data_IF_791253132387
#
_entry.id   IF_791253132387
#
_cell.length_a   1.000
_cell.length_b   1.000
_cell.length_c   1.000
_cell.angle_alpha   90.00
_cell.angle_beta   90.00
_cell.angle_gamma   90.00
#
_symmetry.space_group_name_H-M   'P 1'
#
loop_
_entity.id
_entity.type
_entity.pdbx_description
1 polymer ?
#
# COMPACT_ATOMS: atom_id res chain seq x y z
N UNK A 1 -24.48 16.22 -45.88
CA UNK A 1 -23.90 17.20 -46.61
C UNK A 1 -24.76 18.16 -46.41
N UNK A 2 -23.68 19.44 -45.39
CA UNK A 2 -24.27 20.82 -44.54
C UNK A 2 -24.44 20.56 -43.15
N UNK A 3 -23.88 21.08 -41.86
CA UNK A 3 -23.18 22.22 -41.85
C UNK A 3 -22.18 22.03 -40.62
N UNK A 4 -20.96 21.89 -40.45
CA UNK A 4 -20.55 21.69 -38.85
C UNK A 4 -19.08 22.40 -39.64
N UNK A 5 -18.42 22.84 -40.59
CA UNK A 5 -17.27 23.32 -41.00
C UNK A 5 -16.39 24.65 -40.39
N UNK A 6 -17.11 25.45 -39.72
CA UNK A 6 -16.89 26.58 -39.56
C UNK A 6 -17.01 27.41 -38.35
N UNK A 7 -16.74 26.51 -37.25
CA UNK A 7 -16.77 26.89 -35.57
C UNK A 7 -14.95 27.24 -35.51
N UNK A 8 -14.51 28.00 -36.27
CA UNK A 8 -12.99 28.91 -35.97
C UNK A 8 -14.04 29.62 -34.59
N UNK A 9 -13.30 29.02 -33.45
CA UNK A 9 -12.97 30.03 -32.16
C UNK A 9 -12.17 31.00 -32.83
N UNK A 10 -11.97 32.31 -33.35
CA UNK A 10 -11.41 33.27 -33.36
C UNK A 10 -11.55 34.21 -32.23
N UNK A 11 -10.78 34.07 -31.07
CA UNK A 11 -11.02 35.14 -30.16
C UNK A 11 -9.83 35.90 -30.32
N UNK A 12 -9.40 37.10 -30.74
CA UNK A 12 -8.33 37.68 -30.60
C UNK A 12 -7.30 37.30 -29.26
N UNK A 13 -6.30 37.27 -28.45
CA UNK A 13 -6.35 37.54 -27.42
C UNK A 13 -6.58 39.31 -27.15
N UNK A 14 -7.58 38.89 -26.12
CA UNK A 14 -7.95 40.64 -25.47
C UNK A 14 -7.04 40.32 -24.12
N UNK A 15 -5.98 40.68 -24.18
CA UNK A 15 -5.46 41.54 -22.97
C UNK A 15 -6.37 42.74 -22.86
N UNK A 16 -7.01 42.72 -21.76
CA UNK A 16 -8.15 43.63 -20.92
C UNK A 16 -7.43 43.68 -19.70
N UNK A 17 -5.88 44.96 -19.49
CA UNK A 17 -5.82 45.43 -18.27
C UNK A 17 -7.21 46.35 -17.15
N UNK A 18 -7.41 45.62 -16.24
CA UNK A 18 -8.48 46.45 -15.30
C UNK A 18 -7.64 46.67 -14.28
N UNK A 19 -7.46 47.84 -13.46
CA UNK A 19 -6.69 48.35 -12.58
C UNK A 19 -7.59 48.45 -11.30
N UNK A 20 -6.93 47.80 -10.09
CA UNK A 20 -7.96 48.29 -8.99
C UNK A 20 -6.49 47.70 -8.36
N UNK A 21 -6.49 48.90 -7.58
CA UNK A 21 -5.18 49.22 -6.21
C UNK A 21 -3.96 48.71 -6.95
N UNK A 22 -3.43 49.69 -8.38
CA UNK A 22 -2.01 49.95 -8.52
C UNK A 22 -1.24 48.46 -8.77
N UNK A 23 -2.27 47.28 -9.08
CA UNK A 23 -1.56 45.79 -9.06
C UNK A 23 -2.17 45.35 -10.56
N UNK A 24 -1.08 45.24 -11.65
CA UNK A 24 -1.23 44.82 -12.79
C UNK A 24 -2.72 43.00 -12.88
N UNK A 25 -3.68 43.16 -12.49
CA UNK A 25 -4.62 42.12 -12.43
C UNK A 25 -5.00 41.65 -14.30
N UNK A 26 -3.74 41.02 -14.41
CA UNK A 26 -3.64 40.54 -16.24
C UNK A 26 -4.50 39.34 -16.01
N UNK A 27 -6.19 39.70 -16.39
CA UNK A 27 -6.97 38.35 -16.91
C UNK A 27 -6.24 37.72 -17.74
N UNK A 28 -5.52 36.43 -17.77
CA UNK A 28 -4.90 35.69 -19.07
C UNK A 28 -6.00 34.85 -19.07
N UNK A 29 -6.84 35.23 -20.38
CA UNK A 29 -7.90 33.79 -20.87
C UNK A 29 -7.27 32.88 -20.85
N UNK A 30 -7.10 31.89 -20.48
CA UNK A 30 -6.26 30.62 -21.05
C UNK A 30 -7.41 29.90 -21.89
N UNK A 31 -6.88 29.54 -23.01
CA UNK A 31 -7.58 29.45 -24.09
C UNK A 31 -7.31 27.59 -24.08
N UNK A 32 -8.03 26.62 -23.63
CA UNK A 32 -7.85 25.26 -23.57
C UNK A 32 -8.36 24.12 -24.81
N UNK A 33 -7.46 23.66 -25.32
CA UNK A 33 -7.71 22.72 -26.07
C UNK A 33 -8.14 21.59 -25.66
N UNK A 34 -9.35 21.53 -25.68
CA UNK A 34 -10.09 20.35 -24.95
C UNK A 34 -9.63 18.50 -25.73
N UNK A 35 -9.40 18.91 -26.80
CA UNK A 35 -8.54 17.50 -27.58
C UNK A 35 -7.19 17.21 -27.24
N UNK A 36 -6.65 18.07 -26.29
CA UNK A 36 -5.01 18.20 -25.92
C UNK A 36 -4.89 17.69 -24.15
N UNK A 37 -4.77 16.90 -24.00
CA UNK A 37 -4.86 16.65 -22.11
C UNK A 37 -3.37 17.01 -21.95
N UNK A 38 -2.34 17.66 -22.33
CA UNK A 38 -1.32 18.41 -21.86
C UNK A 38 -1.50 19.88 -21.05
N UNK A 39 -2.95 20.06 -22.21
CA UNK A 39 -3.10 21.66 -21.70
C UNK A 39 -4.07 21.51 -20.41
N UNK A 40 -4.61 20.97 -19.97
CA UNK A 40 -5.61 20.31 -18.68
C UNK A 40 -4.75 19.79 -17.54
N UNK A 41 -3.48 19.08 -17.65
CA UNK A 41 -1.83 18.39 -16.54
C UNK A 41 -1.35 19.51 -16.19
N UNK A 42 -1.20 20.40 -17.60
CA UNK A 42 0.24 20.94 -17.01
C UNK A 42 -0.26 22.46 -16.52
N UNK A 43 0.38 22.61 -15.10
CA UNK A 43 -0.81 23.93 -14.33
C UNK A 43 0.01 25.00 -15.37
N UNK A 44 1.38 25.69 -15.58
CA UNK A 44 1.52 26.79 -16.06
C UNK A 44 1.28 26.82 -17.87
N UNK A 45 0.41 28.35 -17.99
CA UNK A 45 0.04 28.52 -19.43
C UNK A 45 1.49 29.33 -19.81
N UNK A 46 1.52 29.65 -21.35
CA UNK A 46 2.32 30.35 -21.73
C UNK A 46 2.48 31.84 -21.69
N UNK A 47 1.82 32.17 -21.21
CA UNK A 47 2.32 33.56 -20.33
C UNK A 47 3.13 33.58 -18.68
N UNK A 48 2.46 32.71 -18.41
CA UNK A 48 3.34 32.10 -16.94
C UNK A 48 4.85 31.58 -17.43
N UNK A 49 4.75 30.43 -18.49
CA UNK A 49 6.02 29.93 -18.54
C UNK A 49 6.95 31.07 -18.68
N UNK A 50 6.74 31.65 -19.88
CA UNK A 50 7.52 33.48 -20.47
C UNK A 50 7.86 33.87 -18.92
N UNK A 51 6.90 34.21 -18.07
CA UNK A 51 7.21 35.28 -17.02
C UNK A 51 8.25 34.28 -15.72
N UNK A 52 8.01 33.25 -15.68
CA UNK A 52 9.04 32.65 -15.29
C UNK A 52 10.37 32.45 -15.65
N UNK A 53 10.75 32.16 -17.09
CA UNK A 53 11.89 31.57 -17.43
C UNK A 53 12.30 33.49 -17.70
N UNK A 54 11.67 34.52 -17.99
CA UNK A 54 12.57 35.73 -18.04
C UNK A 54 12.87 36.19 -16.31
N UNK A 55 12.13 35.52 -15.50
CA UNK A 55 12.99 35.96 -13.97
C UNK A 55 13.61 34.92 -13.62
N UNK A 56 14.53 33.86 -14.59
CA UNK A 56 15.30 33.23 -14.17
C UNK A 56 16.31 33.61 -15.16
N UNK A 57 16.02 34.20 -16.04
CA UNK A 57 17.31 35.03 -17.11
C UNK A 57 17.47 33.84 -18.26
N UNK A 58 16.33 32.77 -18.54
CA UNK A 58 16.33 32.06 -19.91
C UNK A 58 15.56 32.66 -20.82
N UNK A 59 15.86 32.39 -22.05
CA UNK A 59 15.13 32.91 -23.59
C UNK A 59 13.46 31.90 -23.35
N UNK A 60 14.13 30.68 -23.02
CA UNK A 60 12.81 29.23 -23.66
C UNK A 60 13.49 28.38 -22.88
N UNK A 61 12.53 27.31 -23.25
CA UNK A 61 12.61 26.21 -21.97
C UNK A 61 13.82 25.32 -22.76
N UNK A 62 14.43 25.70 -23.94
CA UNK A 62 15.09 24.95 -24.80
C UNK A 62 16.54 24.99 -23.76
N UNK A 63 16.44 26.42 -23.80
CA UNK A 63 17.79 27.05 -23.04
C UNK A 63 18.21 27.03 -22.03
N UNK A 64 16.94 26.59 -20.85
CA UNK A 64 16.47 26.03 -19.77
C UNK A 64 17.49 24.86 -19.53
N UNK A 65 16.69 23.94 -20.23
CA UNK A 65 16.87 22.53 -19.96
C UNK A 65 18.64 22.09 -20.71
N UNK A 66 18.77 22.81 -21.89
CA UNK A 66 20.51 23.12 -22.65
C UNK A 66 21.58 23.34 -21.86
N UNK A 67 21.43 24.16 -20.75
CA UNK A 67 22.10 24.49 -19.35
C UNK A 67 21.93 23.72 -18.48
N UNK A 68 20.96 22.76 -17.87
CA UNK A 68 21.22 21.97 -16.48
C UNK A 68 21.29 20.83 -17.09
N UNK A 69 20.98 20.05 -18.18
CA UNK A 69 21.38 19.08 -18.38
C UNK A 69 22.18 18.19 -19.24
N UNK A 70 23.35 17.33 -18.70
CA UNK A 70 24.44 17.17 -19.25
C UNK A 70 23.72 16.85 -20.37
N UNK A 71 24.81 17.57 -21.44
CA UNK A 71 24.37 16.96 -23.02
C UNK A 71 24.77 15.63 -23.58
N UNK A 72 25.48 14.85 -22.82
CA UNK A 72 26.24 13.52 -23.44
C UNK A 72 25.36 12.80 -22.65
N UNK A 73 24.24 12.78 -21.74
CA UNK A 73 22.72 11.95 -21.52
C UNK A 73 21.86 12.34 -21.93
N UNK A 74 21.82 13.22 -22.97
CA UNK A 74 20.47 13.74 -23.42
C UNK A 74 19.82 12.87 -24.71
N UNK A 75 18.66 12.74 -25.19
CA UNK A 75 18.30 12.07 -26.31
C UNK A 75 18.63 12.72 -26.72
N UNK A 76 19.09 12.17 -28.48
CA UNK A 76 19.41 12.82 -29.27
C UNK A 76 18.45 12.35 -30.46
N UNK A 77 17.36 12.43 -30.09
CA UNK A 77 16.00 11.62 -30.94
C UNK A 77 14.55 11.91 -29.99
N UNK A 78 13.74 12.63 -30.73
CA UNK A 78 12.38 12.70 -29.86
C UNK A 78 11.92 10.92 -29.34
N UNK A 79 11.07 10.71 -28.31
CA UNK A 79 10.58 9.87 -27.84
C UNK A 79 9.51 9.28 -28.70
N UNK A 80 9.83 7.99 -29.74
CA UNK A 80 8.85 7.20 -30.47
C UNK A 80 8.09 6.51 -29.66
N UNK A 81 6.70 7.49 -29.83
CA UNK A 81 5.54 7.25 -29.17
C UNK A 81 4.34 7.10 -30.59
N UNK A 82 2.96 6.33 -30.52
CA UNK A 82 2.12 6.66 -30.84
C UNK A 82 1.72 8.50 -30.58
N UNK A 83 0.89 8.59 -31.70
CA UNK A 83 0.00 9.94 -31.67
C UNK A 83 -0.84 10.17 -30.24
N UNK A 84 -0.69 11.20 -29.48
CA UNK A 84 -1.72 11.26 -28.36
C UNK A 84 -2.64 11.43 -28.66
N UNK A 85 -3.63 10.85 -28.03
CA UNK A 85 -5.09 10.61 -27.74
C UNK A 85 -5.68 11.75 -26.72
N UNK A 86 -6.96 12.42 -27.45
CA UNK A 86 -7.54 13.31 -26.23
C UNK A 86 -8.18 12.20 -25.29
N UNK A 87 -8.78 13.01 -24.20
CA UNK A 87 -9.46 12.17 -22.85
C UNK A 87 -10.44 11.34 -22.97
N UNK A 88 -11.20 11.48 -24.15
CA UNK A 88 -12.46 10.88 -25.09
C UNK A 88 -11.84 9.45 -25.84
N UNK A 89 -11.26 9.75 -26.54
CA UNK A 89 -10.43 8.61 -27.41
C UNK A 89 -9.61 7.62 -26.12
N UNK A 90 -8.94 8.12 -25.65
CA UNK A 90 -7.77 7.14 -24.55
C UNK A 90 -8.80 6.38 -23.38
N UNK A 91 -10.50 6.90 -23.01
CA UNK A 91 -11.48 6.23 -22.52
C UNK A 91 -11.85 4.92 -23.17
N UNK A 92 -12.80 5.47 -24.40
CA UNK A 92 -13.01 4.52 -25.32
C UNK A 92 -12.11 3.53 -25.68
N UNK A 93 -10.73 3.74 -25.82
CA UNK A 93 -9.99 2.53 -26.28
C UNK A 93 -9.69 2.17 -25.22
N UNK A 94 -9.64 1.84 -24.09
CA UNK A 94 -9.33 1.54 -22.42
C UNK A 94 -10.20 0.58 -22.12
N UNK A 95 -11.69 0.42 -22.83
CA UNK A 95 -12.75 0.04 -22.39
C UNK A 95 -12.40 -0.87 -23.46
N UNK A 96 -12.67 -0.70 -24.96
CA UNK A 96 -12.49 -1.96 -25.74
C UNK A 96 -11.25 -2.84 -25.46
N UNK A 97 -10.64 -2.87 -24.71
CA UNK A 97 -8.90 -3.29 -24.15
C UNK A 97 -9.69 -4.15 -23.11
N UNK A 98 -10.49 -3.47 -22.05
CA UNK A 98 -11.39 -3.98 -21.11
C UNK A 98 -12.04 -5.15 -21.25
N UNK A 99 -12.68 -4.73 -22.22
CA UNK A 99 -13.98 -5.91 -22.90
C UNK A 99 -13.18 -6.93 -22.99
N UNK A 100 -12.34 -7.19 -23.53
CA UNK A 100 -11.10 -8.88 -23.20
C UNK A 100 -10.71 -9.20 -22.63
N UNK A 101 -11.00 -9.00 -21.22
CA UNK A 101 -11.35 -9.52 -20.26
C UNK A 101 -12.54 -10.37 -19.92
N UNK A 102 -12.45 -11.62 -19.48
CA UNK A 102 -13.41 -12.43 -18.95
C UNK A 102 -13.43 -12.44 -17.43
N UNK A 103 -14.30 -11.93 -16.74
CA UNK A 103 -15.30 -12.21 -15.90
C UNK A 103 -15.50 -13.65 -15.11
N UNK A 104 -14.81 -14.55 -14.52
CA UNK A 104 -15.64 -15.56 -13.94
C UNK A 104 -15.58 -15.45 -12.47
N UNK A 105 -16.85 -16.25 -12.26
CA UNK A 105 -16.14 -16.76 -10.69
C UNK A 105 -15.57 -17.30 -10.47
N UNK A 106 -14.50 -16.92 -9.58
CA UNK A 106 -13.42 -17.71 -9.29
C UNK A 106 -12.84 -17.76 -7.69
N UNK A 107 -12.66 -19.00 -7.65
CA UNK A 107 -13.15 -19.77 -6.27
C UNK A 107 -11.55 -20.45 -6.27
N UNK A 108 -10.82 -20.07 -6.81
CA UNK A 108 -8.83 -20.42 -6.38
C UNK A 108 -8.43 -20.42 -5.39
N UNK A 109 -8.97 -19.02 -4.68
CA UNK A 109 -8.41 -18.92 -3.13
C UNK A 109 -7.45 -18.45 -3.24
N UNK A 110 -6.19 -19.14 -3.00
CA UNK A 110 -5.06 -19.15 -3.02
C UNK A 110 -4.43 -17.29 -1.87
N UNK A 111 -5.00 -17.24 -1.21
CA UNK A 111 -5.24 -15.10 -0.48
C UNK A 111 -5.84 -14.48 -1.15
N UNK A 112 -6.70 -14.77 -2.14
CA UNK A 112 -7.40 -13.73 -3.10
C UNK A 112 -8.74 -14.34 -3.34
N UNK A 113 -9.73 -13.92 -2.50
CA UNK A 113 -11.03 -14.22 -2.12
C UNK A 113 -11.98 -12.86 -2.77
N UNK A 114 -12.64 -13.71 -4.33
CA UNK A 114 -14.20 -12.08 -4.44
C UNK A 114 -14.87 -11.51 -2.58
N UNK A 115 -15.41 -10.78 -2.90
CA UNK A 115 -15.94 -9.63 -1.72
C UNK A 115 -17.03 -8.92 -2.05
N UNK A 116 -18.33 -8.62 -1.82
CA UNK A 116 -18.92 -7.38 -1.88
C UNK A 116 -18.16 -5.93 -1.17
N UNK A 117 -17.35 -5.16 -2.18
CA UNK A 117 -17.42 -3.94 -1.92
C UNK A 117 -18.13 -3.05 -1.59
N UNK A 118 -18.70 -2.38 -0.45
CA UNK A 118 -19.77 -1.72 -0.48
C UNK A 118 -19.69 -0.35 -0.94
N UNK A 119 -20.66 0.16 -2.06
CA UNK A 119 -20.68 0.90 -3.16
C UNK A 119 -20.57 2.69 -2.46
N UNK A 120 -20.85 2.41 -1.05
CA UNK A 120 -20.43 3.92 -0.09
C UNK A 120 -18.97 4.18 0.39
N UNK A 121 -18.44 3.63 0.34
CA UNK A 121 -16.73 3.29 0.43
C UNK A 121 -16.00 3.54 -0.84
N UNK A 122 -16.82 2.96 -2.40
CA UNK A 122 -16.15 3.14 -3.59
C UNK A 122 -16.59 4.54 -4.10
N UNK A 123 -17.65 4.91 -3.61
CA UNK A 123 -17.87 6.46 -4.45
C UNK A 123 -17.23 7.24 -2.63
N UNK A 124 -17.67 7.59 -2.12
CA UNK A 124 -16.77 8.36 -1.50
C UNK A 124 -15.35 8.23 -0.63
N UNK A 125 -14.73 6.98 -0.88
CA UNK A 125 -13.54 6.82 -0.50
C UNK A 125 -12.90 6.56 -2.01
N UNK A 126 -12.77 5.95 -2.56
CA UNK A 126 -11.95 5.20 -3.81
C UNK A 126 -12.03 6.45 -5.15
N UNK A 127 -12.84 6.93 -5.36
CA UNK A 127 -13.39 7.25 -6.58
C UNK A 127 -13.52 8.95 -5.90
N UNK A 128 -13.10 9.27 -4.53
CA UNK A 128 -12.80 10.47 -3.97
C UNK A 128 -11.31 11.54 -3.40
N UNK A 129 -11.10 12.63 -5.01
CA UNK A 129 -9.64 13.15 -4.54
C UNK A 129 -9.17 13.87 -3.34
N UNK A 130 -10.10 14.10 -2.53
CA UNK A 130 -9.54 14.43 -1.06
C UNK A 130 -8.80 13.21 -0.51
N UNK A 131 -9.58 12.24 -0.64
CA UNK A 131 -8.87 10.39 -0.01
C UNK A 131 -7.48 10.46 -0.55
N UNK A 132 -7.74 10.35 -1.84
CA UNK A 132 -6.85 9.89 -2.52
C UNK A 132 -5.25 10.48 -3.51
N UNK A 133 -5.38 12.06 -3.40
CA UNK A 133 -5.22 12.90 -3.85
C UNK A 133 -3.86 13.47 -2.81
N UNK A 134 -4.07 13.47 -1.43
CA UNK A 134 -2.90 13.71 -0.63
C UNK A 134 -1.82 12.21 -0.32
N UNK A 135 -0.48 12.58 0.08
CA UNK A 135 0.54 11.87 0.36
C UNK A 135 0.17 11.21 1.55
N UNK A 136 1.61 10.45 1.93
CA UNK A 136 2.12 10.61 3.29
C UNK A 136 1.84 11.17 4.70
N UNK A 137 1.52 11.30 6.26
CA UNK A 137 0.91 11.78 6.88
C UNK A 137 2.37 12.29 7.84
N UNK A 138 3.34 13.32 6.87
CA UNK A 138 4.48 13.91 7.31
C UNK A 138 3.94 14.81 8.18
N UNK A 139 2.41 15.52 7.77
CA UNK A 139 2.56 16.81 8.44
C UNK A 139 0.55 16.39 9.67
N UNK A 140 1.13 16.01 10.62
CA UNK A 140 -0.01 15.20 11.22
C UNK A 140 -1.08 16.46 11.47
N UNK A 141 -1.08 17.59 11.58
CA UNK A 141 -1.99 18.48 11.81
C UNK A 141 -3.29 19.00 11.04
N UNK A 142 -2.85 18.62 9.82
CA UNK A 142 -3.43 18.69 8.57
C UNK A 142 -3.95 17.19 7.77
N UNK A 143 -3.62 16.05 8.78
CA UNK A 143 -3.50 14.52 8.47
C UNK A 143 -4.39 13.85 9.44
N UNK A 144 -5.20 14.64 10.35
CA UNK A 144 -5.60 13.74 11.23
C UNK A 144 -7.03 12.61 10.93
N UNK A 145 -7.61 12.87 10.03
CA UNK A 145 -8.52 12.01 9.05
C UNK A 145 -8.12 10.45 8.91
N UNK A 146 -7.35 10.58 8.25
CA UNK A 146 -6.21 9.19 7.61
C UNK A 146 -5.19 8.87 8.40
N UNK A 147 -5.24 9.51 9.35
CA UNK A 147 -4.31 8.76 10.95
C UNK A 147 -4.93 8.27 11.70
N UNK A 148 -6.26 8.44 12.03
CA UNK A 148 -7.57 7.97 12.68
C UNK A 148 -7.59 6.64 11.95
N UNK A 149 -8.24 7.10 10.29
CA UNK A 149 -8.59 5.69 9.90
C UNK A 149 -7.61 4.82 9.79
N UNK A 150 -6.32 4.79 9.86
CA UNK A 150 -5.22 3.88 9.90
C UNK A 150 -4.89 3.31 11.36
N UNK A 151 -5.29 4.53 12.32
CA UNK A 151 -5.32 3.66 13.64
C UNK A 151 -6.51 3.01 13.90
N UNK A 152 -7.33 2.73 13.41
CA UNK A 152 -8.63 1.91 12.89
C UNK A 152 -8.10 0.72 12.43
N UNK A 153 -7.48 0.66 11.71
CA UNK A 153 -7.11 -0.27 10.82
C UNK A 153 -6.37 -1.10 11.91
N UNK A 154 -5.06 -0.58 12.36
CA UNK A 154 -4.17 -0.98 13.35
C UNK A 154 -4.65 -1.70 14.75
N UNK A 155 -5.65 -1.19 14.94
CA UNK A 155 -6.70 -1.81 16.07
C UNK A 155 -7.68 -2.84 15.48
N UNK A 156 -8.16 -3.10 14.43
CA UNK A 156 -9.12 -4.47 13.87
C UNK A 156 -7.70 -5.12 13.46
N UNK A 157 -6.73 -5.07 12.96
CA UNK A 157 -5.76 -6.22 13.03
C UNK A 157 -5.42 -6.55 14.34
N UNK A 158 -5.28 -5.73 15.18
CA UNK A 158 -4.87 -6.16 16.58
C UNK A 158 -6.12 -6.77 17.63
N UNK A 159 -7.14 -6.64 17.20
CA UNK A 159 -8.41 -7.27 17.76
C UNK A 159 -8.63 -8.56 17.54
N UNK A 160 -8.63 -8.69 15.60
CA UNK A 160 -8.66 -10.13 14.83
C UNK A 160 -7.53 -10.79 15.47
N UNK A 161 -6.28 -10.78 15.52
CA UNK A 161 -5.25 -11.12 15.52
C UNK A 161 -4.67 -11.85 17.12
N UNK A 162 -5.55 -10.80 17.70
CA UNK A 162 -5.07 -10.87 19.66
C UNK A 162 -3.60 -10.57 19.37
N UNK A 163 -2.98 -9.71 19.03
CA UNK A 163 -1.89 -9.32 19.01
C UNK A 163 -1.69 -7.85 19.94
N UNK A 164 -0.75 -7.35 20.43
CA UNK A 164 -0.73 -6.39 20.83
C UNK A 164 -0.28 -5.05 19.96
N UNK A 165 0.45 -5.29 18.59
CA UNK A 165 0.91 -4.15 18.13
C UNK A 165 0.82 -4.62 16.70
N UNK A 166 0.27 -3.67 16.10
CA UNK A 166 -0.19 -3.81 14.58
C UNK A 166 0.33 -2.33 13.88
N UNK A 167 1.03 -2.89 12.54
CA UNK A 167 1.69 -1.79 11.44
C UNK A 167 0.07 -1.29 10.63
N UNK A 168 0.68 -0.28 10.19
CA UNK A 168 -0.50 0.37 9.35
C UNK A 168 -0.24 0.23 7.92
N UNK A 169 -0.18 -1.37 7.84
CA UNK A 169 0.12 -1.86 6.58
C UNK A 169 1.59 -2.40 5.64
N UNK A 170 1.91 -3.11 5.18
CA UNK A 170 2.87 -3.93 3.82
C UNK A 170 2.37 -3.86 2.36
N UNK A 171 3.03 -4.44 1.90
CA UNK A 171 2.92 -4.36 0.72
C UNK A 171 1.83 -5.51 0.19
N UNK A 172 1.83 -6.75 0.45
CA UNK A 172 1.38 -7.82 0.06
C UNK A 172 1.47 -8.74 1.06
N UNK A 173 0.53 -9.83 0.96
CA UNK A 173 0.99 -11.03 2.47
C UNK A 173 2.38 -11.92 2.19
N UNK A 174 2.58 -12.03 1.04
CA UNK A 174 4.12 -12.29 0.64
C UNK A 174 4.91 -11.75 0.90
N UNK A 175 5.25 -10.16 0.81
CA UNK A 175 6.30 -9.60 1.58
C UNK A 175 6.25 -9.55 2.69
N UNK A 176 4.93 -9.61 4.04
CA UNK A 176 4.37 -9.41 4.67
C UNK A 176 5.46 -11.15 5.59
N UNK A 177 5.02 -11.89 5.07
CA UNK A 177 5.40 -13.07 5.33
C UNK A 177 7.49 -12.87 5.45
N UNK A 178 7.82 -12.12 4.43
CA UNK A 178 9.04 -12.61 3.98
C UNK A 178 9.37 -11.10 5.13
N UNK A 179 8.74 -10.25 5.61
CA UNK A 179 9.94 -9.49 6.61
C UNK A 179 9.46 -9.75 7.92
N UNK A 180 8.55 -10.82 8.22
CA UNK A 180 8.48 -11.46 9.67
C UNK A 180 9.48 -12.42 9.63
N UNK A 181 9.75 -12.88 8.38
CA UNK A 181 11.25 -13.98 9.09
C UNK A 181 12.22 -13.47 9.15
N UNK A 182 12.39 -12.32 8.13
CA UNK A 182 13.49 -11.37 8.56
C UNK A 182 13.40 -10.41 9.83
N UNK A 183 12.18 -10.07 10.59
CA UNK A 183 12.15 -9.76 12.08
C UNK A 183 12.55 -10.87 12.75
N UNK A 184 12.08 -11.79 12.10
CA UNK A 184 12.57 -13.42 13.72
C UNK A 184 14.03 -13.26 13.26
N UNK A 185 14.56 -13.39 11.79
CA UNK A 185 16.32 -13.64 12.51
C UNK A 185 16.80 -11.93 12.92
N UNK A 186 16.51 -11.33 12.86
CA UNK A 186 16.86 -9.94 13.38
C UNK A 186 16.65 -9.54 15.23
N UNK A 187 15.76 -10.57 15.59
CA UNK A 187 15.45 -10.85 17.18
C UNK A 187 16.59 -11.44 17.76
N UNK A 188 16.29 -12.81 17.33
CA UNK A 188 16.90 -13.93 17.91
C UNK A 188 18.20 -14.22 17.52
N UNK A 189 18.96 -13.18 16.46
CA UNK A 189 20.30 -13.58 15.29
C UNK A 189 20.58 -15.07 15.20
N UNK A 190 19.45 -15.48 14.57
CA UNK A 190 19.92 -16.70 14.51
C UNK A 190 19.22 -16.64 12.84
N UNK A 191 19.70 -17.37 12.14
CA UNK A 191 19.37 -17.39 10.59
C UNK A 191 18.36 -19.18 9.80
N UNK A 192 18.27 -19.70 10.68
CA UNK A 192 17.19 -20.49 9.74
C UNK A 192 15.77 -20.37 10.39
N UNK A 193 15.31 -20.60 9.17
CA UNK A 193 13.57 -20.60 9.34
C UNK A 193 12.94 -21.46 9.07
N UNK A 194 12.12 -22.79 9.85
CA UNK A 194 11.27 -23.56 9.40
C UNK A 194 10.11 -22.73 8.45
N UNK A 195 9.24 -23.63 7.79
CA UNK A 195 8.08 -22.95 6.68
C UNK A 195 7.62 -24.48 6.75
N UNK A 196 6.06 -24.06 6.99
CA UNK A 196 4.70 -25.07 6.10
C UNK A 196 4.91 -25.05 4.93
N UNK A 197 5.27 -26.46 4.08
CA UNK A 197 4.78 -26.54 2.83
C UNK A 197 3.82 -26.55 2.36
N UNK A 198 2.47 -25.94 3.01
CA UNK A 198 1.66 -25.54 2.80
C UNK A 198 0.89 -24.17 2.79
N UNK A 199 2.28 -23.79 3.26
CA UNK A 199 1.67 -21.78 2.36
C UNK A 199 1.93 -21.37 1.64
N UNK A 200 0.78 -20.54 0.84
CA UNK A 200 -0.17 -20.34 -0.53
C UNK A 200 1.92 -20.14 -1.48
N UNK A 201 1.59 -20.80 -2.53
CA UNK A 201 3.02 -21.27 -3.23
C UNK A 201 3.60 -19.44 -3.77
N UNK A 202 2.77 -18.46 -4.00
CA UNK A 202 3.23 -17.84 -3.87
C UNK A 202 4.27 -16.70 -2.62
N UNK A 203 4.01 -17.21 -1.63
CA UNK A 203 4.60 -16.61 -0.34
C UNK A 203 6.05 -17.55 -0.15
N UNK A 204 5.98 -19.10 -0.44
CA UNK A 204 7.20 -19.80 -0.73
C UNK A 204 7.97 -19.19 -1.77
N UNK A 205 7.48 -18.82 -3.05
CA UNK A 205 8.52 -18.25 -3.82
C UNK A 205 9.06 -17.27 -3.30
N UNK A 206 8.72 -15.79 -2.79
CA UNK A 206 9.13 -14.85 -2.24
C UNK A 206 10.44 -15.62 -0.89
N UNK A 207 9.65 -15.87 -0.38
CA UNK A 207 10.47 -16.33 0.96
C UNK A 207 11.58 -16.34 0.79
N UNK A 208 11.61 -17.89 -0.46
CA UNK A 208 13.31 -18.26 -0.92
C UNK A 208 13.92 -17.02 -1.89
N UNK A 209 13.11 -15.96 -2.31
CA UNK A 209 13.78 -15.26 -3.01
C UNK A 209 14.82 -14.26 -1.97
N UNK A 210 13.97 -13.84 -0.97
CA UNK A 210 14.10 -12.67 0.32
C UNK A 210 15.51 -13.26 1.34
N UNK A 211 15.47 -14.77 1.29
CA UNK A 211 16.37 -15.72 2.05
C UNK A 211 17.82 -15.84 1.22
N UNK A 212 17.58 -15.95 0.34
CA UNK A 212 18.97 -16.15 -0.24
C UNK A 212 20.01 -14.98 -0.38
N UNK A 213 19.89 -13.45 -0.25
CA UNK A 213 20.86 -12.37 -0.12
C UNK A 213 20.80 -12.99 1.22
N UNK A 214 20.16 -12.70 1.99
CA UNK A 214 20.39 -12.63 3.37
C UNK A 214 20.56 -13.96 4.39
N UNK A 215 21.21 -15.06 3.56
CA UNK A 215 21.52 -15.88 4.29
C UNK A 215 20.69 -16.69 5.29
N UNK A 216 19.80 -16.63 5.10
CA UNK A 216 18.85 -17.24 5.81
C UNK A 216 18.47 -18.74 4.95
N UNK A 217 18.52 -19.34 5.91
CA UNK A 217 18.52 -20.91 5.25
C UNK A 217 17.14 -21.69 5.86
N UNK A 218 16.22 -21.76 4.72
CA UNK A 218 14.80 -21.93 4.59
C UNK A 218 14.63 -23.62 4.82
N UNK A 219 13.71 -24.36 5.61
CA UNK A 219 13.83 -25.71 5.80
C UNK A 219 12.15 -25.88 5.98
N UNK A 220 11.90 -26.58 5.26
CA UNK A 220 10.49 -27.20 5.19
C UNK A 220 10.10 -27.98 6.64
N UNK A 221 9.17 -27.75 7.32
CA UNK A 221 8.41 -28.59 8.29
C UNK A 221 8.16 -29.97 7.76
N UNK A 222 8.53 -31.03 8.54
CA UNK A 222 8.44 -32.46 8.37
C UNK A 222 6.71 -32.70 8.92
N UNK A 223 6.26 -32.05 10.17
CA UNK A 223 5.23 -31.98 10.34
C UNK A 223 4.99 -30.88 11.29
N UNK A 224 3.66 -30.68 11.45
CA UNK A 224 2.96 -29.11 11.52
C UNK A 224 1.89 -29.32 12.82
N UNK A 225 1.29 -30.85 13.10
CA UNK A 225 0.77 -31.14 13.72
C UNK A 225 0.99 -31.61 15.53
N UNK A 226 2.09 -32.78 14.55
CA UNK A 226 2.43 -33.91 15.82
C UNK A 226 3.53 -33.29 16.29
N UNK A 227 4.92 -34.13 16.20
CA UNK A 227 5.99 -33.52 16.97
C UNK A 227 7.13 -32.71 16.47
N UNK A 228 6.73 -31.61 15.77
CA UNK A 228 7.75 -30.38 15.47
C UNK A 228 9.41 -30.61 15.31
N UNK A 229 10.18 -30.92 15.21
CA UNK A 229 11.70 -30.97 15.01
C UNK A 229 11.90 -29.55 14.98
N UNK A 230 11.81 -28.69 16.15
CA UNK A 230 12.09 -27.40 16.50
C UNK A 230 13.48 -27.27 17.28
N UNK A 231 14.80 -27.06 16.49
CA UNK A 231 16.01 -26.91 17.15
C UNK A 231 16.33 -25.98 18.08
N UNK A 232 17.26 -25.78 18.47
CA UNK A 232 17.89 -24.41 19.38
C UNK A 232 18.10 -23.54 18.78
N UNK A 233 18.81 -23.70 17.15
CA UNK A 233 19.46 -22.52 16.49
C UNK A 233 18.16 -22.29 15.05
N UNK A 234 17.08 -22.39 15.29
CA UNK A 234 15.69 -22.13 14.52
C UNK A 234 15.50 -20.74 14.80
N UNK A 235 15.47 -19.49 14.61
CA UNK A 235 14.85 -18.38 14.61
C UNK A 235 13.59 -18.07 14.71
N UNK A 236 12.67 -19.00 13.88
CA UNK A 236 11.48 -18.83 14.09
C UNK A 236 10.62 -19.99 12.92
N UNK A 237 9.38 -20.11 13.07
CA UNK A 237 8.76 -21.19 12.48
C UNK A 237 7.59 -20.23 11.92
N UNK A 238 7.11 -20.29 10.28
CA UNK A 238 6.39 -19.55 9.72
C UNK A 238 5.29 -21.08 9.23
N UNK A 239 3.57 -21.22 9.43
CA UNK A 239 2.82 -21.85 9.41
C UNK A 239 1.18 -20.59 8.59
N UNK A 240 1.00 -21.46 7.39
CA UNK A 240 -0.73 -21.15 7.43
C UNK A 240 -1.75 -21.81 7.81
N UNK A 241 -2.78 -20.26 8.13
CA UNK A 241 -3.70 -20.78 9.20
C UNK A 241 -4.84 -20.11 8.87
N UNK A 242 -6.07 -20.03 7.81
CA UNK A 242 -6.26 -21.97 7.55
C UNK A 242 -4.74 -22.26 6.28
N UNK A 243 -4.62 -23.18 6.04
CA UNK A 243 -3.33 -23.88 5.25
C UNK A 243 -4.41 -23.51 3.62
N UNK A 244 -3.39 -23.10 2.50
CA UNK A 244 -3.34 -23.30 1.03
C UNK A 244 -4.93 -24.25 0.97
N UNK A 245 -4.88 -25.36 1.16
CA UNK A 245 -5.73 -26.25 1.34
C UNK A 245 -6.85 -26.25 1.98
N UNK A 246 -7.07 -25.56 2.60
CA UNK A 246 -7.98 -25.27 3.58
C UNK A 246 -7.99 -25.78 5.05
N UNK A 247 -7.26 -26.73 5.65
CA UNK A 247 -7.53 -26.94 6.95
C UNK A 247 -6.89 -26.28 7.93
N UNK A 248 -7.44 -26.30 8.74
CA UNK A 248 -7.50 -25.54 10.42
C UNK A 248 -6.45 -26.61 10.70
N UNK A 249 -4.91 -26.27 11.38
CA UNK A 249 -4.01 -26.87 12.30
C UNK A 249 -4.44 -27.06 13.25
N UNK A 250 -4.10 -28.22 14.43
CA UNK A 250 -3.76 -27.91 16.19
C UNK A 250 -2.35 -27.43 16.12
N UNK A 251 -1.77 -25.83 16.81
CA UNK A 251 -0.79 -25.87 16.93
C UNK A 251 -0.03 -25.70 18.01
N UNK A 252 -0.90 -26.58 18.95
CA UNK A 252 -0.46 -26.09 20.30
C UNK A 252 1.28 -26.49 20.72
N UNK A 253 0.70 -28.28 20.18
CA UNK A 253 2.55 -28.29 20.03
C UNK A 253 3.59 -28.13 19.32
N UNK A 254 3.17 -27.43 17.95
CA UNK A 254 4.09 -26.59 17.40
C UNK A 254 4.55 -25.40 18.44
N UNK A 255 3.73 -24.93 18.71
CA UNK A 255 4.21 -23.04 19.46
C UNK A 255 5.17 -24.05 20.83
N UNK A 256 4.40 -24.64 22.06
CA UNK A 256 5.15 -24.82 22.80
C UNK A 256 6.69 -24.82 22.67
N UNK A 257 6.57 -26.36 21.18
CA UNK A 257 8.21 -26.45 21.15
C UNK A 257 9.14 -25.87 20.73
N UNK A 258 8.18 -24.35 19.80
CA UNK A 258 9.28 -23.68 19.62
C UNK A 258 9.76 -22.73 20.12
N UNK A 259 8.67 -22.44 21.16
CA UNK A 259 9.06 -21.60 22.51
C UNK A 259 10.01 -21.87 23.31
N UNK A 260 10.12 -23.42 23.44
CA UNK A 260 10.87 -24.03 24.75
C UNK A 260 12.59 -23.89 23.86
N UNK A 261 12.37 -23.82 22.98
CA UNK A 261 13.87 -23.30 21.69
C UNK A 261 13.92 -22.26 21.57
N UNK A 262 13.16 -21.16 21.89
CA UNK A 262 13.64 -20.19 21.81
C UNK A 262 13.22 -19.55 20.13
N UNK A 263 12.90 -20.21 19.67
CA UNK A 263 11.91 -19.87 18.10
C UNK A 263 10.72 -19.28 17.81
N UNK A 264 10.67 -17.99 17.05
CA UNK A 264 9.38 -17.28 17.45
C UNK A 264 8.62 -18.14 16.34
N UNK A 265 7.05 -18.01 16.39
CA UNK A 265 6.22 -18.53 16.40
C UNK A 265 5.69 -16.96 14.49
N UNK A 266 5.50 -17.72 14.00
CA UNK A 266 4.67 -16.79 12.40
C UNK A 266 3.14 -17.40 12.26
N UNK A 267 2.01 -16.72 11.94
CA UNK A 267 1.28 -17.23 11.52
C UNK A 267 0.78 -16.44 10.81
N UNK A 268 0.33 -17.05 9.43
CA UNK A 268 -0.33 -16.36 8.26
C UNK A 268 -1.28 -16.61 8.31
N UNK A 269 -2.66 -15.46 7.78
CA UNK A 269 -3.56 -15.75 8.46
C UNK A 269 -4.72 -14.94 7.63
N UNK A 270 -6.21 -15.57 7.26
CA UNK A 270 -6.92 -14.70 7.23
C UNK A 270 -8.14 -13.99 7.78
N UNK A 271 -8.22 -12.68 7.45
CA UNK A 271 -8.64 -12.08 8.45
C UNK A 271 -10.34 -12.24 9.27
N UNK A 272 -10.90 -12.89 8.12
CA UNK A 272 -12.39 -13.30 8.05
C UNK A 272 -12.46 -14.59 8.80
N UNK A 273 -11.43 -15.35 8.55
CA UNK A 273 -11.69 -16.78 8.98
C UNK A 273 -11.51 -16.41 10.92
N UNK A 274 -10.22 -15.69 11.30
CA UNK A 274 -10.25 -15.28 12.47
C UNK A 274 -11.67 -14.79 13.24
N UNK A 275 -12.49 -14.09 12.35
CA UNK A 275 -14.26 -13.79 13.25
C UNK A 275 -14.66 -15.20 13.63
N UNK A 276 -13.80 -16.13 13.56
CA UNK A 276 -14.25 -17.40 14.15
C UNK A 276 -13.59 -18.56 14.75
N UNK A 277 -12.53 -18.43 14.18
CA UNK A 277 -11.38 -19.55 14.63
C UNK A 277 -10.56 -18.32 15.85
N UNK A 278 -10.14 -19.30 16.68
CA UNK A 278 -9.49 -19.05 17.79
C UNK A 278 -8.07 -18.18 17.19
N UNK A 279 -7.83 -17.04 18.02
CA UNK A 279 -6.92 -15.79 17.18
C UNK A 279 -5.34 -16.35 17.34
N UNK A 280 -4.97 -16.04 16.71
CA UNK A 280 -2.79 -16.06 16.55
C UNK A 280 -2.49 -15.99 18.15
N UNK A 281 -3.00 -14.46 18.86
CA UNK A 281 -2.54 -14.45 20.25
C UNK A 281 -3.17 -15.14 20.99
N UNK A 282 -4.08 -15.43 20.66
CA UNK A 282 -4.94 -16.44 21.96
C UNK A 282 -4.02 -18.10 22.30
N UNK A 283 -3.38 -18.16 20.80
CA UNK A 283 -2.90 -19.75 20.15
C UNK A 283 -1.43 -19.59 20.77
N UNK A 284 -0.60 -18.24 20.99
CA UNK A 284 0.14 -18.03 21.54
C UNK A 284 1.47 -17.48 20.43
N UNK A 285 1.37 -17.66 19.18
CA UNK A 285 1.92 -16.73 18.04
C UNK A 285 2.67 -15.32 18.49
N UNK A 286 4.18 -15.17 18.08
CA UNK A 286 4.25 -14.13 18.11
C UNK A 286 4.17 -12.94 17.09
N UNK A 287 3.81 -13.43 15.73
CA UNK A 287 3.70 -12.38 14.81
C UNK A 287 2.68 -12.95 14.40
N UNK A 288 1.99 -12.36 13.63
CA UNK A 288 0.93 -12.79 12.68
C UNK A 288 0.94 -11.48 11.34
N UNK A 289 0.59 -12.27 10.07
CA UNK A 289 1.02 -11.81 8.70
C UNK A 289 -0.87 -12.13 8.31
N UNK A 290 -0.72 -11.58 7.04
CA UNK A 290 -1.85 -11.55 5.98
C UNK A 290 -2.33 -10.80 5.18
N UNK A 291 -3.06 -11.19 3.96
CA UNK A 291 -4.25 -9.87 3.56
C UNK A 291 -4.93 -9.55 3.68
N UNK A 292 -5.69 -8.01 4.08
CA UNK A 292 -6.48 -7.31 3.96
C UNK A 292 -7.50 -7.56 2.89
N UNK A 293 -7.30 -8.07 1.99
CA UNK A 293 -8.00 -7.81 0.72
C UNK A 293 -9.67 -8.26 0.66
N UNK A 294 -9.83 -9.28 0.96
CA UNK A 294 -11.37 -9.66 1.12
C UNK A 294 -11.95 -8.96 2.05
N UNK A 295 -11.31 -7.72 3.30
CA UNK A 295 -12.63 -6.76 3.77
C UNK A 295 -12.98 -5.49 2.86
N UNK A 296 -13.52 -6.16 2.02
CA UNK A 296 -14.15 -4.99 0.89
C UNK A 296 -13.08 -4.15 0.04
N UNK A 297 -12.25 -4.95 -0.51
CA UNK A 297 -11.25 -4.51 -1.87
C UNK A 297 -11.46 -5.27 -2.82
N UNK A 298 -11.39 -5.05 -3.96
CA UNK A 298 -12.07 -5.76 -5.34
C UNK A 298 -10.74 -6.37 -5.82
N UNK A 299 -10.53 -7.87 -6.63
CA UNK A 299 -9.83 -8.47 -6.08
C UNK A 299 -8.32 -8.01 -7.40
N UNK A 300 -8.62 -7.03 -8.04
CA UNK A 300 -7.61 -6.11 -8.90
C UNK A 300 -6.72 -6.70 -9.45
N UNK A 301 -7.08 -7.72 -9.96
CA UNK A 301 -5.93 -8.85 -10.74
C UNK A 301 -4.95 -8.98 -9.65
N UNK A 302 -4.09 -8.58 -8.41
CA UNK A 302 -3.83 -9.11 -8.12
C UNK A 302 -3.37 -7.94 -6.89
N UNK A 303 -4.19 -6.35 -6.80
CA UNK A 303 -3.83 -5.57 -6.08
C UNK A 303 -4.12 -4.46 -6.76
N UNK A 304 -3.94 -3.45 -6.02
CA UNK A 304 -3.62 -3.27 -4.87
C UNK A 304 -4.23 -3.39 -3.53
N UNK A 305 -3.79 -4.54 -2.21
CA UNK A 305 -4.09 -4.81 -1.18
C UNK A 305 -3.20 -4.24 -0.12
N UNK A 306 -3.47 -3.90 1.02
CA UNK A 306 -2.74 -3.81 2.25
C UNK A 306 -2.56 -5.44 2.72
N UNK A 307 -1.38 -5.53 2.99
CA UNK A 307 -1.13 -6.43 3.45
C UNK A 307 -0.85 -5.87 5.45
N UNK A 308 -0.81 -6.88 6.52
CA UNK A 308 -0.74 -6.61 7.59
C UNK A 308 0.58 -7.34 8.40
N UNK A 309 1.20 -6.87 9.59
CA UNK A 309 1.57 -7.26 10.30
C UNK A 309 1.31 -7.20 11.75
N UNK A 310 1.05 -7.92 12.54
CA UNK A 310 0.91 -7.55 14.48
C UNK A 310 2.10 -8.52 14.70
N UNK A 311 2.47 -8.23 16.02
CA UNK A 311 3.17 -8.56 16.83
C UNK A 311 2.95 -8.75 18.17
N UNK A 312 3.48 -9.46 19.30
CA UNK A 312 3.34 -10.17 20.08
C UNK A 312 4.09 -8.75 21.33
N UNK A 313 3.54 -8.71 22.63
CA UNK A 313 4.90 -7.58 23.39
C UNK A 313 5.46 -8.54 24.32
N UNK A 314 6.55 -9.22 24.00
CA UNK A 314 7.16 -9.95 24.83
C UNK A 314 7.52 -9.27 26.31
N UNK A 315 8.56 -8.15 26.05
CA UNK A 315 8.60 -7.73 27.94
C UNK A 315 8.72 -6.27 27.74
N UNK A 316 8.48 -5.36 28.64
CA UNK A 316 8.52 -3.86 28.29
C UNK A 316 9.72 -3.35 27.17
N UNK A 317 10.99 -3.94 27.74
CA UNK A 317 12.28 -3.50 27.16
C UNK A 317 12.34 -4.08 25.88
N UNK A 318 12.02 -4.94 25.41
CA UNK A 318 12.22 -5.61 24.14
C UNK A 318 10.68 -6.24 23.16
N UNK A 319 10.19 -5.08 22.88
CA UNK A 319 9.17 -5.62 22.20
C UNK A 319 9.21 -5.73 20.80
N UNK A 320 9.08 -6.75 20.14
CA UNK A 320 9.02 -6.74 18.72
C UNK A 320 8.72 -5.58 18.09
N UNK A 321 7.56 -4.90 18.17
CA UNK A 321 7.57 -3.53 17.63
C UNK A 321 8.66 -2.55 17.43
N UNK A 322 9.44 -2.65 18.27
CA UNK A 322 11.00 -1.99 18.27
C UNK A 322 11.73 -2.57 16.38
N UNK A 323 11.62 -3.38 16.07
CA UNK A 323 11.92 -3.91 14.74
C UNK A 323 10.91 -4.55 14.12
N UNK A 324 9.67 -3.94 14.15
CA UNK A 324 8.63 -4.33 13.06
C UNK A 324 8.54 -3.21 11.88
N UNK A 325 7.87 -3.66 10.88
CA UNK A 325 8.22 -2.99 9.24
C UNK A 325 7.34 -2.46 9.06
N UNK A 326 7.48 -1.10 8.21
CA UNK A 326 6.09 -0.37 7.89
C UNK A 326 5.94 0.85 8.79
N UNK A 327 5.10 1.53 9.05
CA UNK A 327 4.78 3.12 9.65
C UNK A 327 3.96 2.34 10.78
N UNK A 328 3.99 2.91 11.76
CA UNK A 328 2.80 2.92 13.04
C UNK A 328 2.42 3.84 13.30
N UNK A 329 0.86 4.17 13.36
CA UNK A 329 0.21 5.29 13.81
C UNK A 329 0.36 4.85 15.43
N UNK A 330 0.50 6.32 16.23
CA UNK A 330 0.17 6.54 17.67
C UNK A 330 -0.43 7.81 17.85
N UNK A 331 -1.17 7.52 19.02
CA UNK A 331 -1.81 8.34 20.08
C UNK A 331 -0.55 9.22 20.76
N UNK A 332 -0.60 11.13 20.33
CA UNK A 332 0.38 11.79 20.88
C UNK A 332 -0.45 12.91 21.55
N UNK A 333 0.28 13.79 22.15
CA UNK A 333 -0.75 15.11 22.67
C UNK A 333 0.20 16.31 22.42
N UNK A 334 -1.00 17.18 21.92
CA UNK A 334 -0.48 18.77 21.43
C UNK A 334 -1.03 19.60 22.27
N UNK A 335 0.19 20.22 23.21
CA UNK A 335 -0.57 21.23 23.95
C UNK A 335 -1.39 20.54 25.39
N UNK A 336 -2.86 20.67 24.81
CA UNK A 336 -3.83 19.77 25.97
C UNK A 336 -4.97 18.91 25.12
N UNK A 337 -4.39 18.50 23.95
CA UNK A 337 -5.25 17.73 22.44
C UNK A 337 -4.80 16.41 21.78
N UNK A 338 -5.74 14.92 22.30
CA UNK A 338 -4.87 14.03 21.60
C UNK A 338 -4.74 14.18 20.08
N UNK A 339 -3.92 13.43 19.60
CA UNK A 339 -3.54 13.66 18.46
C UNK A 339 -2.59 12.41 18.35
N UNK A 340 -2.92 12.10 16.39
CA UNK A 340 -2.39 11.05 15.88
C UNK A 340 -1.25 11.40 15.26
N UNK A 341 -0.25 10.67 15.59
CA UNK A 341 1.29 10.58 14.60
C UNK A 341 2.15 10.00 13.62
N UNK A 342 2.87 9.63 13.05
CA UNK A 342 3.25 8.43 12.89
C UNK A 342 4.46 7.76 13.69
N UNK A 343 4.37 7.11 13.98
CA UNK A 343 5.65 6.55 15.54
C UNK A 343 6.60 5.86 14.51
N UNK A 344 7.88 6.08 15.16
CA UNK A 344 9.02 4.99 14.96
C UNK A 344 9.71 5.36 13.65
N UNK A 345 10.25 6.59 13.01
CA UNK A 345 9.73 7.10 12.02
C UNK A 345 11.88 6.56 11.34
N UNK A 346 12.58 6.55 12.76
CA UNK A 346 13.77 6.00 12.67
C UNK A 346 14.08 4.26 12.07
N UNK A 347 13.58 3.75 12.16
CA UNK A 347 12.89 2.47 11.65
C UNK A 347 12.77 2.22 9.99
N UNK A 348 12.35 3.42 9.58
CA UNK A 348 12.14 3.55 8.46
C UNK A 348 12.71 3.19 6.97
N UNK A 349 13.87 2.99 7.04
CA UNK A 349 15.13 3.25 6.27
C UNK A 349 15.00 1.40 5.14
N UNK A 350 14.55 0.43 5.54
CA UNK A 350 15.01 -0.93 5.52
C UNK A 350 13.95 -1.00 4.36
N UNK A 351 12.51 -0.17 3.88
CA UNK A 351 11.52 -0.78 3.14
C UNK A 351 12.47 0.10 1.38
N UNK A 352 13.07 1.64 1.93
CA UNK A 352 13.25 2.52 0.99
C UNK A 352 14.18 2.53 0.03
N UNK A 353 15.14 1.53 0.93
CA UNK A 353 16.25 1.05 0.06
C UNK A 353 16.21 -0.38 -0.91
N UNK A 354 15.03 -0.86 -1.00
CA UNK A 354 14.95 -2.20 -2.12
C UNK A 354 14.00 -2.10 -3.25
N UNK A 355 13.20 -0.79 -2.77
CA UNK A 355 12.00 -1.35 -3.99
C UNK A 355 11.56 0.38 -4.15
N UNK A 356 12.50 1.25 -5.22
CA UNK A 356 12.29 2.59 -5.30
C UNK A 356 10.47 2.96 -6.21
N UNK A 357 9.90 2.14 -6.88
CA UNK A 357 8.81 2.64 -7.68
C UNK A 357 7.35 2.00 -7.06
N UNK A 358 7.98 1.98 -6.02
CA UNK A 358 6.26 1.09 -5.01
C UNK A 358 5.38 3.06 -4.77
N UNK A 359 4.39 3.11 -5.51
CA UNK A 359 3.73 4.37 -4.85
C UNK A 359 2.81 3.68 -3.39
N UNK A 360 3.69 4.44 -2.73
CA UNK A 360 3.24 3.96 -1.07
C UNK A 360 1.83 5.19 -0.79
N UNK A 361 1.15 5.94 -2.02
CA UNK A 361 0.12 5.98 -1.82
C UNK A 361 -1.17 5.24 -1.77
N UNK A 362 -0.90 4.41 -2.45
CA UNK A 362 -1.92 3.32 -2.81
C UNK A 362 -1.89 1.97 -1.41
N UNK A 363 -1.13 1.90 -0.77
CA UNK A 363 -0.98 1.03 0.00
C UNK A 363 -1.82 2.01 1.93
N UNK A 364 -1.00 3.20 1.60
CA UNK A 364 -1.83 4.08 3.06
C UNK A 364 -3.28 4.37 3.20
N UNK A 365 -3.57 4.13 1.94
CA UNK A 365 -5.33 4.04 1.43
C UNK A 365 -6.27 2.87 1.26
N UNK A 366 -5.67 1.27 1.10
CA UNK A 366 -6.15 0.14 1.37
C UNK A 366 -6.38 -0.12 3.26
N UNK A 367 -5.42 0.47 4.05
CA UNK A 367 -5.69 0.30 5.20
C UNK A 367 -6.87 1.23 6.07
N UNK A 368 -7.03 2.13 5.15
CA UNK A 368 -7.99 3.10 5.44
C UNK A 368 -9.62 2.77 5.02
N UNK A 369 -9.54 1.51 3.81
CA UNK A 369 -10.92 1.07 3.35
C UNK A 369 -11.54 -0.11 4.31
N UNK A 370 -10.72 -0.38 5.94
CA UNK A 370 -10.76 -1.71 6.45
C UNK A 370 -11.75 -1.29 7.53
N UNK A 371 -11.82 0.43 7.62
CA UNK A 371 -12.86 0.76 8.48
C UNK A 371 -14.10 0.39 8.28
N UNK A 372 -14.54 0.36 7.07
CA UNK A 372 -15.64 0.60 6.47
C UNK A 372 -16.77 -0.62 6.81
N UNK A 373 -16.03 -1.95 6.59
CA UNK A 373 -16.81 -3.55 6.72
C UNK A 373 -16.75 -3.43 8.62
N UNK A 374 -15.87 -2.96 8.99
CA UNK A 374 -16.06 -3.77 10.38
C UNK A 374 -17.09 -2.97 10.92
N UNK A 375 -17.35 -1.23 10.84
CA UNK A 375 -18.90 -1.26 10.73
C UNK A 375 -20.36 -2.15 10.47
N UNK A 376 -20.04 -2.64 9.49
CA UNK A 376 -20.64 -3.95 8.83
C UNK A 376 -21.08 -5.11 9.44
N UNK A 377 -19.62 -5.92 10.32
CA UNK A 377 -19.44 -7.63 10.43
C UNK A 377 -19.57 -7.13 12.25
N UNK A 378 -19.32 -5.98 12.67
CA UNK A 378 -19.74 -5.54 14.30
C UNK A 378 -22.01 -5.24 14.30
N UNK A 379 -22.13 -4.75 13.09
CA UNK A 379 -23.78 -4.17 13.49
C UNK A 379 -24.34 -5.77 12.84
N UNK A 380 -24.19 -6.57 12.34
CA UNK A 380 -24.33 -7.77 11.36
C UNK A 380 -24.41 -9.06 12.85
N UNK A 381 -23.78 -8.80 13.48
CA UNK A 381 -23.65 -9.77 15.00
C UNK A 381 -24.35 -9.86 15.95
N UNK A 382 -24.98 -8.45 16.17
CA UNK A 382 -26.26 -7.86 16.95
C UNK A 382 -27.44 -8.50 16.95
N UNK A 383 -27.70 -8.96 15.38
CA UNK A 383 -29.27 -9.46 15.39
C UNK A 383 -29.68 -10.86 15.81
#
# INVERSE_FOLDING_TARGET
MRRFKDLRCISPAITSASYSHGVPIVISRRSLNYDTFADRHIGPSDLEKQRMLQFLGFKDLDHLTNTNVPEQIRLKRPLDLPPALDEWRMLTELREISDKNKNYRTYIGMGYYDCIVPNVIIRNVLQNAGWTSPYTPYQPEIAQGRLESLLNFQTMIADLTGLEIANASLLDEATACAEAICLASRVTKRFKILYDPHLHPQNIALLRTRAEPLDIDLIPLTDVEGSPSVAKDIAGVIVQYPNTEGKIYDLENLIKTSHENGALVIMVCDLLSLTLLKSPGDLGADIAVGNAQRFGLPLGYGGPHPAFMAVAKRDEKNSLARTMPGRIVGVSKLVYKALYSLLHQSIQKSLLNSVPWIDFKKLDMHGLMVRTLTIHVIVAGEE
#
